data_IF_355479974493
#
_entry.id   IF_355479974493
#
_cell.length_a   1.000
_cell.length_b   1.000
_cell.length_c   1.000
_cell.angle_alpha   90.00
_cell.angle_beta   90.00
_cell.angle_gamma   90.00
#
_symmetry.space_group_name_H-M   'P 1'
#
loop_
_entity.id
_entity.type
_entity.pdbx_description
1 polymer ?
#
# COMPACT_ATOMS: atom_id res chain seq x y z
N UNK A 1 -46.02 -15.70 -54.45
CA UNK A 1 -43.92 -15.31 -54.24
C UNK A 1 -43.42 -14.02 -53.40
N UNK A 2 -43.27 -14.11 -52.49
CA UNK A 2 -42.94 -13.11 -51.53
C UNK A 2 -41.09 -13.17 -50.70
N UNK A 3 -40.50 -12.15 -51.42
CA UNK A 3 -39.53 -12.24 -51.00
C UNK A 3 -39.03 -12.31 -49.35
N UNK A 4 -37.90 -12.29 -49.36
CA UNK A 4 -36.81 -12.09 -48.59
C UNK A 4 -36.65 -10.82 -47.76
N UNK A 5 -36.82 -10.73 -46.37
CA UNK A 5 -36.15 -9.38 -45.96
C UNK A 5 -35.44 -9.34 -44.78
N UNK A 6 -33.89 -9.24 -44.77
CA UNK A 6 -33.27 -9.85 -43.96
C UNK A 6 -33.62 -8.14 -42.69
N UNK A 7 -33.51 -8.54 -41.66
CA UNK A 7 -33.80 -7.75 -40.87
C UNK A 7 -32.81 -8.48 -39.18
N UNK A 8 -31.70 -7.95 -39.40
CA UNK A 8 -30.63 -8.46 -38.07
C UNK A 8 -31.50 -8.68 -36.57
N UNK A 9 -31.65 -9.27 -36.22
CA UNK A 9 -32.18 -9.88 -34.84
C UNK A 9 -30.84 -8.94 -33.92
N UNK A 10 -31.15 -8.04 -33.18
CA UNK A 10 -30.10 -7.20 -32.14
C UNK A 10 -30.02 -8.15 -31.21
N UNK A 11 -28.95 -8.47 -30.87
CA UNK A 11 -28.33 -9.29 -29.47
C UNK A 11 -29.25 -7.55 -28.27
N UNK A 12 -29.72 -8.26 -27.41
CA UNK A 12 -29.71 -7.70 -26.51
C UNK A 12 -28.66 -7.34 -25.27
N UNK A 13 -27.69 -7.02 -25.47
CA UNK A 13 -26.22 -6.67 -24.54
C UNK A 13 -27.06 -6.39 -22.97
N UNK A 14 -27.27 -7.12 -22.36
CA UNK A 14 -27.57 -6.83 -21.02
C UNK A 14 -26.15 -6.35 -20.40
N UNK A 15 -25.86 -4.84 -21.09
CA UNK A 15 -25.43 -4.15 -20.08
C UNK A 15 -25.51 -3.99 -19.07
N UNK A 16 -24.92 -5.39 -18.02
CA UNK A 16 -24.23 -5.22 -16.80
C UNK A 16 -23.81 -3.88 -16.83
N UNK A 17 -24.36 -3.21 -16.17
CA UNK A 17 -23.68 -1.79 -15.56
C UNK A 17 -22.41 -2.09 -15.03
N UNK A 18 -21.33 -2.04 -15.24
CA UNK A 18 -20.04 -1.76 -15.14
C UNK A 18 -20.66 -0.45 -13.93
N UNK A 19 -20.97 -0.23 -12.71
CA UNK A 19 -20.50 0.43 -11.86
C UNK A 19 -18.89 0.48 -11.79
N UNK A 20 -18.23 1.69 -12.06
CA UNK A 20 -17.11 1.73 -11.66
C UNK A 20 -17.36 1.34 -9.75
N UNK A 21 -17.06 0.55 -9.45
CA UNK A 21 -16.82 0.52 -7.74
C UNK A 21 -15.78 1.18 -7.83
N UNK A 22 -15.83 2.19 -7.18
CA UNK A 22 -15.67 3.88 -6.44
C UNK A 22 -14.35 3.49 -6.15
N UNK A 23 -13.34 3.91 -7.77
CA UNK A 23 -11.90 3.56 -6.64
C UNK A 23 -11.51 4.48 -5.18
N UNK A 24 -11.72 3.25 -4.34
CA UNK A 24 -10.95 3.83 -3.08
C UNK A 24 -9.30 4.47 -3.38
N UNK A 25 -9.58 5.57 -3.85
CA UNK A 25 -8.26 6.67 -4.05
C UNK A 25 -7.83 5.86 -2.91
N UNK A 26 -6.76 4.95 -3.29
CA UNK A 26 -5.75 4.04 -2.94
C UNK A 26 -4.80 5.78 -2.37
N UNK A 27 -5.31 5.64 -0.60
CA UNK A 27 -4.44 6.79 0.19
C UNK A 27 -2.63 6.95 -0.40
N UNK A 28 -2.67 7.72 -1.03
CA UNK A 28 -0.79 7.65 -1.28
C UNK A 28 -0.14 7.75 -0.01
N UNK A 29 -0.68 7.66 0.85
CA UNK A 29 -0.25 6.72 2.30
C UNK A 29 -0.28 5.83 2.21
N UNK A 30 -1.29 4.52 1.75
CA UNK A 30 -1.54 3.07 2.17
C UNK A 30 -0.73 2.14 1.13
N UNK A 31 -0.46 1.47 1.64
CA UNK A 31 0.44 0.65 1.05
C UNK A 31 -0.31 -0.52 0.28
N UNK A 32 -0.56 -0.86 -0.35
CA UNK A 32 -1.17 -2.31 -1.02
C UNK A 32 0.15 -3.21 -1.10
N UNK A 33 0.21 -4.17 -0.05
CA UNK A 33 1.21 -4.92 0.06
C UNK A 33 0.93 -6.32 0.75
N UNK A 34 1.11 -7.29 0.14
CA UNK A 34 0.54 -8.65 1.19
C UNK A 34 1.02 -8.81 2.58
N UNK A 35 2.28 -8.01 2.79
CA UNK A 35 2.75 -8.34 3.94
C UNK A 35 2.80 -7.10 4.98
N UNK A 36 1.56 -6.04 4.46
CA UNK A 36 1.23 -5.08 5.17
C UNK A 36 -0.26 -4.79 5.39
N UNK A 37 -0.91 -4.81 6.77
CA UNK A 37 -2.35 -4.50 6.92
C UNK A 37 -2.15 -3.23 7.43
N UNK A 38 -3.20 -2.19 7.12
CA UNK A 38 -3.39 -0.69 7.58
C UNK A 38 -3.09 -1.05 8.93
N UNK A 39 -3.11 -1.72 9.82
CA UNK A 39 -3.13 -1.57 11.12
C UNK A 39 -1.37 -1.28 11.42
N UNK A 40 -0.70 -2.95 11.07
CA UNK A 40 0.94 -2.82 10.91
C UNK A 40 1.56 -1.41 10.07
N UNK A 41 0.86 -0.83 9.40
CA UNK A 41 1.33 0.28 8.54
C UNK A 41 1.12 1.54 9.92
N UNK A 42 -0.12 2.09 10.35
CA UNK A 42 -0.60 3.23 11.45
C UNK A 42 0.82 2.92 12.42
N UNK A 43 0.91 1.51 13.13
CA UNK A 43 2.02 1.33 13.77
C UNK A 43 2.84 1.73 13.74
N UNK A 44 3.71 1.19 12.44
CA UNK A 44 4.86 1.48 12.00
C UNK A 44 4.68 3.07 12.05
N UNK A 45 4.26 3.79 11.23
CA UNK A 45 4.15 5.24 11.12
C UNK A 45 4.17 5.55 12.47
N UNK A 46 3.57 5.79 13.44
CA UNK A 46 3.35 6.14 14.50
C UNK A 46 4.31 6.17 15.40
N UNK A 47 5.03 5.19 15.71
CA UNK A 47 6.36 4.80 16.32
C UNK A 47 7.54 5.81 15.87
N UNK A 48 7.46 6.03 14.71
CA UNK A 48 8.90 6.77 13.95
C UNK A 48 7.86 8.15 14.10
N UNK A 49 6.58 8.40 14.06
CA UNK A 49 6.35 9.78 14.22
C UNK A 49 6.59 10.14 15.69
N UNK A 50 6.29 9.42 16.55
CA UNK A 50 6.43 10.00 18.19
C UNK A 50 8.31 9.87 18.35
N UNK A 51 9.20 9.55 17.90
CA UNK A 51 10.14 9.72 18.37
C UNK A 51 11.20 10.55 17.28
N UNK A 52 10.61 11.01 15.78
CA UNK A 52 10.99 11.51 14.76
C UNK A 52 12.21 10.98 14.05
N UNK A 53 12.46 9.68 14.86
CA UNK A 53 13.64 8.93 14.25
C UNK A 53 13.61 7.40 15.13
N UNK A 54 13.38 5.84 14.58
CA UNK A 54 13.14 4.93 14.86
C UNK A 54 13.95 4.39 14.37
N UNK A 55 14.75 3.46 15.41
CA UNK A 55 15.62 2.19 15.31
C UNK A 55 14.51 0.73 14.14
N UNK A 56 15.43 0.60 13.49
CA UNK A 56 14.69 -0.77 13.27
C UNK A 56 14.32 -1.80 13.87
N UNK A 57 15.16 -2.30 14.75
CA UNK A 57 15.07 -3.02 15.97
C UNK A 57 13.91 -2.70 16.76
N UNK A 58 13.61 -1.71 17.16
CA UNK A 58 12.56 -0.98 17.91
C UNK A 58 11.29 -0.88 16.92
N UNK A 59 11.42 -0.42 15.52
CA UNK A 59 10.21 -0.73 14.74
C UNK A 59 9.63 -1.91 14.43
N UNK A 60 10.40 -3.19 14.95
CA UNK A 60 10.38 -4.64 14.73
C UNK A 60 9.51 -5.03 15.71
N UNK A 61 10.49 -4.51 16.87
CA UNK A 61 9.90 -4.74 18.46
C UNK A 61 7.95 -3.95 18.68
N UNK A 62 7.72 -3.18 18.10
CA UNK A 62 6.50 -2.42 17.75
C UNK A 62 5.76 -3.64 17.32
N UNK A 63 6.14 -4.10 16.55
CA UNK A 63 4.78 -5.21 15.52
C UNK A 63 5.33 -6.63 15.95
N UNK A 64 5.39 -6.96 17.00
CA UNK A 64 5.65 -8.76 17.66
C UNK A 64 5.20 -9.54 16.90
N UNK A 65 3.87 -8.85 16.62
CA UNK A 65 2.98 -10.69 16.14
C UNK A 65 2.99 -10.45 14.55
N UNK A 66 3.65 -9.83 13.90
CA UNK A 66 4.22 -9.76 12.55
C UNK A 66 4.95 -10.97 11.91
N UNK A 67 5.02 -11.77 11.38
CA UNK A 67 6.09 -12.55 10.88
C UNK A 67 7.32 -12.07 10.43
N UNK A 68 7.15 -11.61 10.15
CA UNK A 68 8.10 -10.70 9.05
C UNK A 68 8.22 -9.70 9.26
N UNK A 69 8.92 -8.73 10.39
CA UNK A 69 8.71 -7.57 10.90
C UNK A 69 9.71 -6.12 10.10
N UNK A 70 10.74 -6.88 10.00
CA UNK A 70 11.69 -6.18 9.01
C UNK A 70 10.85 -6.06 7.83
N UNK A 71 10.46 -6.99 7.02
CA UNK A 71 9.96 -7.10 5.72
C UNK A 71 8.92 -5.89 5.67
N UNK A 72 8.71 -5.49 6.27
CA UNK A 72 7.07 -4.59 6.74
C UNK A 72 7.63 -3.62 6.63
N UNK A 73 8.29 -3.11 7.47
CA UNK A 73 8.98 -1.97 7.44
C UNK A 73 9.76 -1.63 5.86
N UNK A 74 10.80 -2.81 5.18
CA UNK A 74 11.31 -2.18 3.77
C UNK A 74 10.36 -2.23 3.15
N UNK A 75 8.95 -2.79 3.45
CA UNK A 75 8.02 -2.26 2.01
C UNK A 75 7.59 -0.87 2.26
N UNK A 76 7.28 -0.46 3.53
CA UNK A 76 7.13 1.08 3.85
C UNK A 76 8.02 2.09 3.40
N UNK A 77 9.24 1.31 2.94
CA UNK A 77 10.61 2.39 2.49
C UNK A 77 10.37 2.35 1.17
N UNK A 78 10.32 0.90 0.92
CA UNK A 78 10.00 0.57 -1.05
C UNK A 78 8.24 1.56 -1.59
N UNK A 79 7.13 1.36 -0.90
CA UNK A 79 6.13 2.66 -0.97
C UNK A 79 6.79 4.05 -0.79
N UNK A 80 8.14 4.17 -0.21
CA UNK A 80 8.54 5.86 -0.05
C UNK A 80 7.79 6.67 0.82
N UNK A 81 7.67 5.60 2.26
CA UNK A 81 6.96 6.53 3.11
C UNK A 81 7.87 6.40 4.46
N UNK A 82 8.63 5.25 4.44
CA UNK A 82 9.81 5.71 5.36
C UNK A 82 11.16 6.20 4.44
N UNK A 83 12.26 6.42 5.20
CA UNK A 83 13.14 6.45 4.76
C UNK A 83 14.15 5.11 5.81
N UNK A 84 14.99 4.60 5.10
CA UNK A 84 16.41 4.44 6.09
C UNK A 84 17.56 4.46 5.90
N UNK A 85 18.49 4.05 6.57
CA UNK A 85 20.25 4.90 6.47
C UNK A 85 20.51 3.60 6.16
N UNK A 86 21.02 3.72 4.57
CA UNK A 86 21.63 2.55 3.41
C UNK A 86 22.78 2.59 3.83
N UNK A 87 23.39 4.16 4.77
CA UNK A 87 25.13 4.28 4.35
C UNK A 87 25.71 3.36 5.51
N UNK A 88 25.26 2.92 6.91
CA UNK A 88 25.48 2.40 7.41
C UNK A 88 25.08 0.46 7.82
N UNK A 89 25.55 -0.41 7.84
CA UNK A 89 25.23 -1.42 8.25
C UNK A 89 23.89 -2.00 8.87
N UNK A 90 23.11 -2.45 7.74
CA UNK A 90 21.69 -2.77 8.00
C UNK A 90 21.50 -4.08 8.97
N UNK A 91 21.65 -3.30 10.35
CA UNK A 91 21.44 -3.87 11.60
C UNK A 91 20.37 -3.32 12.25
N UNK A 92 19.56 -3.95 13.42
CA UNK A 92 18.65 -3.29 14.40
C UNK A 92 19.45 -1.85 14.92
N UNK A 93 20.46 -1.19 14.55
CA UNK A 93 20.74 0.06 14.86
C UNK A 93 20.33 1.07 13.80
N UNK A 94 20.33 0.56 13.04
CA UNK A 94 19.56 1.34 11.50
C UNK A 94 18.59 2.40 11.74
N UNK A 95 18.79 3.48 11.46
CA UNK A 95 17.69 4.68 11.81
C UNK A 95 16.91 4.63 10.56
N UNK A 96 15.39 4.55 10.97
CA UNK A 96 14.73 4.78 10.05
C UNK A 96 13.67 6.17 9.97
N UNK A 97 13.45 6.55 9.43
CA UNK A 97 12.37 8.17 9.50
C UNK A 97 11.19 8.16 8.66
N UNK A 98 10.41 9.38 8.88
CA UNK A 98 9.07 9.34 8.38
C UNK A 98 9.23 10.00 7.05
N UNK A 99 9.41 9.54 5.81
CA UNK A 99 9.19 10.62 4.69
C UNK A 99 8.68 11.17 4.26
N UNK A 100 8.46 12.75 4.59
CA UNK A 100 7.04 13.63 4.38
C UNK A 100 7.14 13.51 2.75
N UNK A 101 6.10 13.04 2.21
CA UNK A 101 5.24 13.37 1.09
C UNK A 101 5.67 14.73 1.11
N UNK A 102 6.09 15.35 -0.14
CA UNK A 102 6.10 16.94 -0.47
C UNK A 102 5.07 16.80 -0.72
N UNK A 103 4.03 18.15 0.18
CA UNK A 103 2.73 18.07 0.18
C UNK A 103 2.62 19.29 -0.94
N UNK A 104 2.07 18.75 -1.70
CA UNK A 104 1.32 19.48 -3.72
C UNK A 104 0.56 20.01 -2.74
#
# INVERSE_FOLDING_TARGET
MAEIIYGAAMPVRNLVRHMPAGGLQAHPDLVDHPLITPDVQLMLLAAVEETGDAALGDLASAIPDHPQPISAVIALVDAGLLGIDMVSAFDASCRVWRRSSPRL
#
